data_IF_145954280722
#
_entry.id   IF_145954280722
#
_cell.length_a   1.000
_cell.length_b   1.000
_cell.length_c   1.000
_cell.angle_alpha   90.00
_cell.angle_beta   90.00
_cell.angle_gamma   90.00
#
_symmetry.space_group_name_H-M   'P 1'
#
loop_
_entity.id
_entity.type
_entity.pdbx_description
1 polymer ?
#
# COMPACT_ATOMS: atom_id res chain seq x y z
N UNK A 1 39.98 -9.64 -2.44
CA UNK A 1 38.72 -10.25 -0.81
C UNK A 1 37.52 -10.06 -1.99
N UNK A 2 36.58 -10.47 -2.28
CA UNK A 2 35.56 -10.27 -2.22
C UNK A 2 34.22 -10.63 -1.58
N UNK A 3 33.73 -9.11 -1.39
CA UNK A 3 32.49 -8.40 -0.61
C UNK A 3 31.36 -9.48 -1.10
N UNK A 4 31.36 -10.55 -0.29
CA UNK A 4 30.05 -11.33 -0.86
C UNK A 4 28.73 -10.22 -0.08
N UNK A 5 27.80 -10.20 -1.72
CA UNK A 5 26.62 -8.84 -2.19
C UNK A 5 25.76 -9.80 -1.14
N UNK A 6 25.46 -9.15 0.15
CA UNK A 6 24.35 -10.16 0.70
C UNK A 6 22.99 -9.55 0.26
N UNK A 7 22.48 -10.35 -0.83
CA UNK A 7 21.54 -10.94 -1.37
C UNK A 7 20.21 -10.05 -0.19
N UNK A 8 19.73 -8.55 -0.72
CA UNK A 8 18.80 -7.74 -0.16
C UNK A 8 17.27 -8.43 -0.31
N UNK A 9 17.02 -9.55 0.79
CA UNK A 9 16.08 -10.06 1.11
C UNK A 9 14.77 -9.02 1.67
N UNK A 10 13.67 -9.38 1.25
CA UNK A 10 12.68 -8.51 1.95
C UNK A 10 12.66 -9.38 3.35
N UNK A 11 12.68 -8.53 4.76
CA UNK A 11 12.12 -8.78 5.74
C UNK A 11 11.30 -8.20 6.64
N UNK A 12 9.79 -8.79 6.10
CA UNK A 12 8.63 -8.29 7.02
C UNK A 12 8.47 -8.77 8.45
N UNK A 13 8.98 -8.07 9.23
CA UNK A 13 8.87 -8.63 11.29
C UNK A 13 7.93 -7.75 11.64
N UNK A 14 7.12 -6.72 11.15
CA UNK A 14 6.10 -6.25 11.78
C UNK A 14 5.24 -5.92 10.87
N UNK A 15 3.96 -6.12 11.15
CA UNK A 15 2.66 -5.93 9.91
C UNK A 15 1.59 -5.56 10.86
N UNK A 16 1.34 -4.17 10.48
CA UNK A 16 0.14 -3.27 11.32
C UNK A 16 -0.91 -2.89 10.11
N UNK A 17 -2.18 -4.21 10.47
CA UNK A 17 -3.58 -4.33 9.75
C UNK A 17 -4.10 -3.28 10.60
N UNK A 18 -4.76 -2.37 9.62
CA UNK A 18 -6.15 -1.17 10.62
C UNK A 18 -7.52 -1.55 10.11
N UNK A 19 -8.08 -1.64 11.13
CA UNK A 19 -9.66 -2.19 11.09
C UNK A 19 -10.82 -1.55 11.43
N UNK A 20 -11.88 -1.21 10.68
CA UNK A 20 -13.06 -0.18 10.92
C UNK A 20 -14.30 -1.68 11.17
N UNK A 21 -13.73 -2.62 11.21
CA UNK A 21 -14.57 -3.66 11.72
C UNK A 21 -15.70 -4.08 10.40
N UNK A 22 -15.72 -3.08 9.02
CA UNK A 22 -16.67 -3.62 7.97
C UNK A 22 -15.69 -4.61 7.08
N UNK A 23 -16.94 -4.93 5.68
CA UNK A 23 -16.60 -6.16 4.90
C UNK A 23 -15.22 -6.33 4.37
N UNK A 24 -14.93 -4.89 4.00
CA UNK A 24 -13.66 -4.67 3.07
C UNK A 24 -12.46 -4.63 3.82
N UNK A 25 -12.55 -4.60 5.08
CA UNK A 25 -11.40 -4.95 6.68
C UNK A 25 -11.32 -6.09 6.54
N UNK A 26 -12.22 -6.99 6.76
CA UNK A 26 -12.36 -8.01 6.59
C UNK A 26 -11.24 -8.83 5.33
N UNK A 27 -11.70 -8.63 4.62
CA UNK A 27 -10.76 -8.75 3.18
C UNK A 27 -9.09 -8.12 3.18
N UNK A 28 -9.01 -6.55 3.74
CA UNK A 28 -7.55 -6.96 3.82
C UNK A 28 -6.98 -7.71 4.87
N UNK A 29 -7.73 -7.90 5.98
CA UNK A 29 -7.05 -9.16 7.04
C UNK A 29 -6.88 -10.41 6.38
N UNK A 30 -7.31 -10.94 5.48
CA UNK A 30 -6.89 -12.09 5.00
C UNK A 30 -4.98 -11.93 4.25
N UNK A 31 -4.86 -10.76 3.58
CA UNK A 31 -3.68 -10.08 3.18
C UNK A 31 -2.86 -10.19 4.43
N UNK A 32 -3.15 -9.39 5.58
CA UNK A 32 -2.30 -9.37 6.46
C UNK A 32 -1.86 -10.65 6.76
N UNK A 33 -2.92 -11.63 6.96
CA UNK A 33 -2.42 -12.58 7.78
C UNK A 33 -1.85 -13.22 6.84
N UNK A 34 -2.32 -13.49 5.31
CA UNK A 34 -1.26 -13.91 4.58
C UNK A 34 -0.05 -13.71 4.39
N UNK A 35 0.61 -12.85 4.55
CA UNK A 35 1.61 -12.41 5.05
C UNK A 35 2.24 -12.58 5.98
N UNK A 36 1.86 -12.38 7.09
CA UNK A 36 2.08 -12.80 8.60
C UNK A 36 2.51 -14.13 8.87
N UNK A 37 2.05 -15.21 8.27
CA UNK A 37 2.21 -16.24 7.51
C UNK A 37 3.81 -16.39 7.14
N UNK A 38 3.69 -16.08 5.77
CA UNK A 38 4.97 -16.11 4.79
C UNK A 38 5.62 -16.12 5.04
N UNK A 39 5.87 -14.39 5.59
CA UNK A 39 7.16 -14.26 6.61
C UNK A 39 7.50 -13.97 8.43
N UNK A 40 6.45 -14.80 8.35
CA UNK A 40 6.71 -15.24 10.19
C UNK A 40 6.64 -13.96 11.23
N UNK A 41 6.31 -12.70 10.25
CA UNK A 41 5.83 -11.23 11.11
C UNK A 41 5.22 -11.56 12.63
N UNK A 42 5.33 -10.26 12.83
CA UNK A 42 4.24 -10.24 14.51
C UNK A 42 3.01 -9.48 13.46
N UNK A 43 1.96 -9.39 13.69
CA UNK A 43 0.74 -9.12 13.20
C UNK A 43 0.01 -7.86 14.65
N UNK A 44 0.22 -6.43 14.53
CA UNK A 44 -0.55 -5.58 14.52
C UNK A 44 -2.22 -5.46 14.26
N UNK A 45 -3.30 -5.96 14.97
CA UNK A 45 -4.44 -5.52 14.42
C UNK A 45 -5.18 -3.96 15.43
N UNK A 46 -5.05 -3.31 14.48
CA UNK A 46 -4.85 -1.73 15.35
C UNK A 46 -6.90 -1.19 14.81
N UNK A 47 -7.87 -0.81 15.80
CA UNK A 47 -8.54 -0.09 15.63
C UNK A 47 -8.60 1.20 16.40
N UNK A 48 -9.19 2.71 15.86
CA UNK A 48 -9.42 3.49 16.11
C UNK A 48 -10.57 4.32 16.23
N UNK A 49 -11.07 4.37 17.49
CA UNK A 49 -11.93 5.28 18.68
C UNK A 49 -12.12 6.51 17.61
N UNK A 50 -12.99 6.53 16.43
CA UNK A 50 -12.89 8.33 15.99
C UNK A 50 -13.72 9.36 16.82
N UNK A 51 -13.03 10.68 17.02
CA UNK A 51 -13.48 11.34 18.20
C UNK A 51 -15.04 12.07 17.64
N UNK A 52 -15.45 11.79 16.32
CA UNK A 52 -16.29 11.90 16.12
C UNK A 52 -17.55 11.26 16.65
N UNK A 53 -17.09 10.13 17.14
CA UNK A 53 -17.86 9.37 17.97
C UNK A 53 -18.73 10.05 19.06
N UNK A 54 -18.24 11.23 19.51
CA UNK A 54 -18.44 12.23 20.90
C UNK A 54 -18.32 13.36 20.63
N UNK A 55 -17.84 13.83 20.04
CA UNK A 55 -17.61 15.14 19.69
C UNK A 55 -18.56 16.11 19.94
N UNK A 56 -20.42 15.43 19.48
CA UNK A 56 -21.48 16.12 20.04
C UNK A 56 -22.15 15.65 21.25
N UNK A 57 -21.76 14.92 22.07
CA UNK A 57 -22.04 14.13 23.45
C UNK A 57 -22.32 15.41 24.26
N UNK A 58 -23.22 15.33 25.18
CA UNK A 58 -23.09 15.71 26.07
C UNK A 58 -21.90 15.37 27.45
N UNK A 59 -20.96 16.17 27.85
CA UNK A 59 -19.89 15.94 28.82
C UNK A 59 -19.88 14.80 30.25
N UNK A 60 -21.03 14.87 30.20
CA UNK A 60 -21.28 13.71 31.37
C UNK A 60 -22.09 12.68 31.07
N UNK A 61 -21.77 12.46 29.31
CA UNK A 61 -22.10 11.13 28.70
C UNK A 61 -21.07 10.06 28.15
N UNK A 62 -19.97 11.56 27.84
CA UNK A 62 -18.50 11.01 27.17
C UNK A 62 -18.05 9.36 27.68
N UNK A 63 -17.64 9.59 28.89
CA UNK A 63 -16.99 8.53 29.80
C UNK A 63 -17.65 7.42 29.13
N UNK A 64 -18.97 7.39 29.43
CA UNK A 64 -20.18 6.18 28.78
C UNK A 64 -19.97 6.14 27.66
N UNK A 65 -19.98 6.54 26.66
CA UNK A 65 -19.61 6.24 25.65
C UNK A 65 -18.77 5.86 24.57
N UNK A 66 -17.18 6.23 25.24
CA UNK A 66 -15.82 5.63 25.07
C UNK A 66 -16.14 4.53 25.67
N UNK A 67 -16.37 4.25 27.14
CA UNK A 67 -16.43 3.14 27.89
C UNK A 67 -16.98 1.72 26.80
N UNK A 68 -18.52 1.70 26.27
CA UNK A 68 -18.88 1.21 25.71
C UNK A 68 -18.14 0.98 24.14
N UNK A 69 -17.83 1.97 23.49
CA UNK A 69 -16.63 1.94 22.42
C UNK A 69 -15.72 1.20 22.38
N UNK A 70 -14.92 0.49 23.90
CA UNK A 70 -13.81 0.28 23.92
C UNK A 70 -14.15 -0.58 24.25
N UNK A 71 -15.70 -1.45 25.27
CA UNK A 71 -15.43 -2.65 25.38
C UNK A 71 -16.56 -3.25 23.80
N UNK A 72 -17.04 -2.74 23.26
CA UNK A 72 -17.33 -3.05 21.72
C UNK A 72 -15.93 -3.16 20.60
N UNK A 73 -14.95 -2.65 20.52
CA UNK A 73 -14.06 -3.18 20.20
C UNK A 73 -13.04 -4.12 20.68
N UNK A 74 -12.77 -4.02 22.05
CA UNK A 74 -12.09 -4.89 22.31
C UNK A 74 -12.83 -5.97 22.10
N UNK A 75 -14.01 -6.39 22.15
CA UNK A 75 -14.85 -7.90 21.53
C UNK A 75 -14.40 -8.31 20.21
N UNK A 76 -14.67 -6.97 19.24
CA UNK A 76 -14.04 -7.55 18.05
C UNK A 76 -12.83 -7.91 17.73
N UNK A 77 -11.68 -6.99 18.14
CA UNK A 77 -10.73 -7.80 18.16
C UNK A 77 -10.06 -8.65 18.64
N UNK A 78 -10.66 -9.36 20.25
CA UNK A 78 -10.97 -10.75 20.07
C UNK A 78 -11.12 -11.80 19.45
N UNK A 79 -11.96 -10.96 18.22
CA UNK A 79 -12.90 -12.12 18.15
C UNK A 79 -11.55 -12.40 16.26
N UNK A 80 -10.86 -11.81 16.44
CA UNK A 80 -9.70 -11.76 15.26
C UNK A 80 -8.55 -12.10 15.61
N UNK A 81 -8.12 -11.95 16.68
CA UNK A 81 -6.52 -12.16 17.57
C UNK A 81 -6.56 -13.59 18.30
N UNK A 82 -8.28 -13.91 18.59
CA UNK A 82 -8.06 -15.42 19.33
C UNK A 82 -7.51 -16.40 18.46
N UNK A 83 -8.48 -16.20 17.37
CA UNK A 83 -8.61 -17.87 16.69
C UNK A 83 -7.33 -17.38 15.70
N UNK A 84 -5.88 -16.21 15.26
CA UNK A 84 -4.93 -16.32 14.80
C UNK A 84 -4.19 -16.85 16.43
N UNK A 85 -4.07 -16.58 16.90
CA UNK A 85 -3.02 -16.62 18.10
C UNK A 85 -3.10 -18.33 18.77
N UNK A 86 -4.62 -19.14 18.68
CA UNK A 86 -5.15 -20.64 18.42
C UNK A 86 -3.90 -21.34 17.01
N UNK A 87 -3.97 -20.56 16.51
CA UNK A 87 -2.89 -20.85 15.08
C UNK A 87 -1.78 -21.17 15.11
N UNK A 88 -1.17 -20.66 16.19
CA UNK A 88 0.06 -19.78 16.50
C UNK A 88 0.73 -18.41 15.95
N UNK A 89 -0.34 -18.02 15.49
CA UNK A 89 0.23 -16.53 14.90
C UNK A 89 1.20 -15.43 16.24
N UNK A 90 1.93 -14.97 15.87
CA UNK A 90 2.11 -13.81 17.10
C UNK A 90 1.43 -12.37 16.73
N UNK A 91 0.35 -12.26 17.45
CA UNK A 91 -0.57 -11.05 16.87
C UNK A 91 -0.53 -9.77 18.44
N UNK A 92 -0.77 -9.00 18.44
CA UNK A 92 -1.31 -7.97 19.30
C UNK A 92 -2.47 -6.98 18.60
N UNK A 93 -3.39 -6.93 19.56
CA UNK A 93 -4.88 -5.93 19.66
C UNK A 93 -3.76 -4.75 19.92
N UNK A 94 -3.89 -3.62 18.99
CA UNK A 94 -4.34 -2.07 19.54
C UNK A 94 -5.60 -1.36 19.42
N UNK A 95 -5.93 -0.48 20.49
CA UNK A 95 -6.81 0.29 20.51
C UNK A 95 -6.57 2.07 21.09
N UNK A 96 -6.98 3.01 20.31
CA UNK A 96 -6.85 3.80 20.69
C UNK A 96 -7.76 5.03 20.35
N UNK A 97 -7.87 6.25 20.73
CA UNK A 97 -9.14 6.71 20.27
C UNK A 97 -8.34 8.46 19.33
N UNK A 98 -9.00 8.60 18.68
CA UNK A 98 -8.40 9.98 17.67
C UNK A 98 -8.70 10.53 16.66
N UNK A 99 -7.89 10.71 15.89
CA UNK A 99 -7.99 11.17 14.24
C UNK A 99 -7.51 9.76 13.60
N UNK A 100 -8.41 8.61 13.11
CA UNK A 100 -7.98 7.44 12.91
C UNK A 100 -7.03 7.22 11.99
N UNK A 101 -6.50 8.38 11.11
CA UNK A 101 -5.57 8.45 9.85
C UNK A 101 -3.75 8.37 11.09
N UNK A 102 -4.33 9.30 11.93
CA UNK A 102 -2.60 9.93 11.83
C UNK A 102 -2.54 9.10 13.59
N UNK A 103 -3.55 8.52 13.94
CA UNK A 103 -3.15 7.50 14.94
C UNK A 103 -2.64 6.16 14.22
N UNK A 104 -3.24 6.03 13.48
CA UNK A 104 -2.74 4.51 12.76
C UNK A 104 -1.49 4.88 12.63
N UNK A 105 -0.47 6.01 11.66
CA UNK A 105 0.36 6.13 11.35
C UNK A 105 1.54 6.19 12.43
N UNK A 106 1.27 6.75 13.83
CA UNK A 106 1.58 7.10 15.46
C UNK A 106 1.57 5.55 15.52
N UNK A 107 0.89 4.41 15.63
CA UNK A 107 1.33 3.09 15.90
C UNK A 107 2.28 2.27 14.78
N UNK A 108 1.96 2.72 13.70
CA UNK A 108 3.15 2.08 12.85
C UNK A 108 4.19 2.81 13.13
N UNK A 109 4.51 3.79 13.17
CA UNK A 109 5.69 4.21 14.01
C UNK A 109 6.36 3.68 15.31
N UNK A 110 5.40 3.49 16.04
CA UNK A 110 5.65 3.43 17.68
C UNK A 110 6.30 1.53 17.90
N UNK A 111 5.90 1.49 16.59
CA UNK A 111 5.53 -0.51 16.70
C UNK A 111 6.80 -1.03 15.59
N UNK A 112 7.53 -0.11 14.68
CA UNK A 112 8.10 -0.27 14.16
C UNK A 112 7.86 -1.24 12.71
N UNK A 113 6.20 -0.52 12.21
CA UNK A 113 5.72 -1.45 11.29
C UNK A 113 6.25 -1.43 10.01
N UNK A 114 7.05 -2.54 9.26
CA UNK A 114 7.74 -2.37 8.13
C UNK A 114 6.81 -2.51 6.95
N UNK A 115 5.33 -2.87 7.31
CA UNK A 115 4.10 -2.54 6.52
C UNK A 115 2.43 -2.35 7.17
N UNK A 116 2.03 -1.33 6.45
CA UNK A 116 0.08 -1.14 7.09
C UNK A 116 -0.26 -2.24 5.91
N UNK A 117 -1.56 -2.14 6.27
CA UNK A 117 -2.25 -2.95 5.44
C UNK A 117 -4.13 -2.80 6.02
N UNK A 118 -4.41 -1.88 4.55
CA UNK A 118 -5.66 -1.40 5.13
C UNK A 118 -6.83 -1.62 3.61
N UNK A 119 -8.00 -1.94 4.31
CA UNK A 119 -8.78 -1.74 3.20
C UNK A 119 -9.30 -0.36 2.85
N UNK A 120 -10.22 -0.10 1.49
CA UNK A 120 -10.69 1.20 1.49
C UNK A 120 -12.23 0.88 1.97
N UNK A 121 -13.04 2.45 2.30
CA UNK A 121 -14.15 2.66 2.44
C UNK A 121 -14.94 2.09 1.27
N UNK A 122 -16.48 1.27 1.71
CA UNK A 122 -16.95 0.77 0.52
C UNK A 122 -18.38 2.10 0.86
N UNK A 123 -18.48 2.74 1.64
CA UNK A 123 -19.47 3.10 1.83
C UNK A 123 -19.38 4.92 0.88
N UNK A 124 -19.79 4.60 -0.07
CA UNK A 124 -20.70 5.72 -1.26
C UNK A 124 -22.29 5.53 -1.52
N UNK A 125 -23.06 5.64 -1.06
CA UNK A 125 -24.25 5.92 -1.21
C UNK A 125 -24.21 6.67 -2.71
N UNK A 126 -24.42 5.88 -4.16
CA UNK A 126 -24.24 6.60 -5.28
C UNK A 126 -23.36 6.00 -6.23
N UNK A 127 -22.98 4.82 -6.36
CA UNK A 127 -21.87 4.51 -7.28
C UNK A 127 -20.67 5.05 -7.22
N UNK A 128 -20.03 6.24 -6.32
CA UNK A 128 -18.95 7.13 -6.76
C UNK A 128 -17.87 5.63 -5.67
N UNK A 129 -16.93 5.09 -6.24
CA UNK A 129 -15.81 4.22 -5.66
C UNK A 129 -14.83 5.30 -5.17
N UNK A 130 -14.88 5.60 -4.15
CA UNK A 130 -13.76 6.68 -3.31
C UNK A 130 -13.17 5.64 -2.21
N UNK A 131 -11.66 6.17 -2.59
CA UNK A 131 -11.07 5.78 -1.25
C UNK A 131 -11.34 6.62 -0.25
N UNK A 132 -11.24 5.70 1.16
CA UNK A 132 -12.09 6.55 2.46
C UNK A 132 -10.47 7.47 2.92
N UNK A 133 -11.24 8.80 3.44
CA UNK A 133 -10.39 9.74 3.54
C UNK A 133 -9.11 9.11 4.86
N UNK A 134 -9.72 7.77 5.65
CA UNK A 134 -8.82 7.27 6.92
C UNK A 134 -7.62 6.63 5.85
N UNK A 135 -7.86 5.95 4.81
CA UNK A 135 -7.28 5.38 3.97
C UNK A 135 -5.61 6.37 2.99
N UNK A 136 -6.34 7.67 2.52
CA UNK A 136 -5.99 8.41 1.85
C UNK A 136 -4.93 9.02 3.12
N UNK A 137 -5.28 9.60 4.41
CA UNK A 137 -4.19 9.90 5.37
C UNK A 137 -2.98 9.40 5.49
N UNK A 138 -3.70 7.22 5.92
CA UNK A 138 -2.29 6.63 6.30
C UNK A 138 -1.73 6.79 4.57
N UNK A 139 -2.29 6.62 3.73
CA UNK A 139 -1.22 5.91 2.40
C UNK A 139 -0.18 7.90 2.55
N UNK A 140 -0.41 8.71 3.19
CA UNK A 140 0.02 10.01 2.65
C UNK A 140 1.33 9.99 3.71
N UNK A 141 1.04 9.81 5.19
CA UNK A 141 1.74 10.16 6.18
C UNK A 141 2.36 8.77 6.69
N UNK A 142 2.32 7.78 6.22
CA UNK A 142 2.57 5.96 6.87
C UNK A 142 3.87 6.21 6.46
N UNK A 143 4.90 5.90 7.68
CA UNK A 143 6.15 5.88 8.27
C UNK A 143 6.94 4.76 7.38
N UNK A 144 6.35 3.24 6.68
CA UNK A 144 6.58 2.30 5.48
C UNK A 144 5.35 2.21 4.55
N UNK A 145 5.75 1.52 3.85
CA UNK A 145 4.41 0.90 2.91
C UNK A 145 2.98 0.92 3.15
N UNK A 146 2.36 0.99 1.92
CA UNK A 146 0.86 0.81 2.91
C UNK A 146 0.11 -0.28 1.39
N UNK A 147 -0.12 -1.27 2.06
CA UNK A 147 -0.93 -2.81 1.17
C UNK A 147 -2.40 -1.99 1.64
N UNK A 148 -3.14 -1.32 0.25
CA UNK A 148 -4.15 -0.99 0.57
C UNK A 148 -5.62 -1.83 -1.23
N UNK A 149 -6.20 -2.75 0.06
CA UNK A 149 -7.10 -3.79 -0.74
C UNK A 149 -8.65 -2.85 -1.28
N UNK A 150 -8.47 -2.68 -2.24
CA UNK A 150 -10.26 -2.23 -2.84
C UNK A 150 -11.05 -2.92 -3.13
N UNK A 151 -12.42 -2.57 -3.27
CA UNK A 151 -13.41 -3.48 -3.47
C UNK A 151 -13.40 -4.59 -4.48
N UNK A 152 -12.57 -4.33 -5.74
CA UNK A 152 -12.38 -4.74 -6.95
C UNK A 152 -11.15 -6.22 -6.41
N UNK A 153 -10.81 -5.79 -5.93
CA UNK A 153 -10.16 -6.70 -5.66
C UNK A 153 -10.35 -8.20 -5.26
N UNK A 154 -9.42 -9.31 -6.80
CA UNK A 154 -9.67 -10.46 -6.85
C UNK A 154 -9.42 -11.42 -6.97
N UNK A 155 -7.57 -11.13 -6.38
CA UNK A 155 -6.71 -11.93 -5.87
C UNK A 155 -6.49 -12.73 -4.67
N UNK A 156 -6.41 -14.40 -4.72
CA UNK A 156 -6.06 -15.06 -3.64
C UNK A 156 -4.91 -14.52 -2.73
N UNK A 157 -5.25 -14.32 -1.57
CA UNK A 157 -3.81 -13.58 -0.69
C UNK A 157 -3.16 -14.87 -0.14
N UNK A 158 -3.28 -16.53 -0.28
CA UNK A 158 -2.94 -17.05 -0.48
C UNK A 158 -1.86 -17.85 -1.56
N UNK A 159 -2.22 -16.97 -2.46
CA UNK A 159 -1.33 -17.50 -4.00
C UNK A 159 -0.08 -17.02 -4.17
N UNK A 160 0.29 -15.86 -3.15
CA UNK A 160 1.23 -15.03 -3.50
C UNK A 160 1.54 -14.26 -4.64
N UNK A 161 2.77 -13.36 -5.12
CA UNK A 161 2.40 -12.84 -6.50
C UNK A 161 2.85 -13.40 -7.55
N UNK A 162 2.17 -13.61 -8.48
CA UNK A 162 3.24 -14.27 -10.18
C UNK A 162 3.44 -13.16 -11.03
N UNK A 163 2.68 -11.90 -10.85
CA UNK A 163 2.43 -10.92 -12.02
C UNK A 163 2.48 -9.49 -10.79
N UNK A 164 3.33 -8.77 -10.95
CA UNK A 164 4.00 -7.56 -10.22
C UNK A 164 4.01 -6.40 -11.48
N UNK A 165 3.18 -5.42 -11.31
CA UNK A 165 2.97 -4.31 -12.25
C UNK A 165 3.70 -2.85 -11.32
N UNK A 166 4.79 -2.66 -11.28
CA UNK A 166 5.44 -1.62 -11.16
C UNK A 166 5.35 0.01 -11.79
N UNK A 167 4.09 1.17 -11.45
CA UNK A 167 4.30 2.07 -11.98
C UNK A 167 5.11 2.86 -11.96
N UNK A 168 6.23 3.42 -12.55
CA UNK A 168 7.40 4.47 -12.45
C UNK A 168 6.72 5.93 -13.17
N UNK A 169 7.24 7.10 -12.34
CA UNK A 169 7.05 8.27 -12.31
C UNK A 169 8.36 9.10 -12.42
N UNK A 170 9.61 8.10 -12.45
CA UNK A 170 10.54 8.90 -11.30
C UNK A 170 11.16 9.40 -10.52
N UNK A 171 9.86 9.84 -9.69
CA UNK A 171 10.30 10.21 -8.25
C UNK A 171 10.85 9.84 -7.48
N UNK A 172 11.42 10.32 -6.55
CA UNK A 172 12.36 9.05 -5.17
C UNK A 172 11.26 7.83 -4.93
N UNK A 173 9.62 8.27 -4.68
CA UNK A 173 8.85 7.05 -4.11
C UNK A 173 8.70 6.33 -4.93
N UNK A 174 8.28 6.66 -6.51
CA UNK A 174 8.78 5.51 -7.73
C UNK A 174 9.44 4.65 -7.59
N UNK A 175 10.98 5.17 -7.44
CA UNK A 175 12.40 3.89 -7.51
C UNK A 175 12.03 3.88 -5.89
N UNK A 176 12.04 3.97 -4.95
CA UNK A 176 11.60 2.66 -3.86
C UNK A 176 10.62 2.00 -4.00
N UNK A 177 9.30 2.41 -5.07
CA UNK A 177 8.69 1.01 -4.99
C UNK A 177 9.06 0.45 -5.95
N UNK A 178 9.86 0.48 -6.91
CA UNK A 178 10.46 -0.62 -8.00
C UNK A 178 11.61 -0.83 -7.38
N UNK A 179 12.05 -0.56 -6.10
CA UNK A 179 13.23 -1.62 -5.28
C UNK A 179 12.32 -2.73 -4.87
N UNK A 180 11.23 -1.76 -3.84
CA UNK A 180 10.53 -3.09 -3.26
C UNK A 180 9.86 -4.03 -4.23
N UNK A 181 9.20 -3.56 -5.22
CA UNK A 181 8.39 -4.70 -6.11
C UNK A 181 9.45 -5.76 -6.91
N UNK A 182 10.69 -4.84 -7.00
CA UNK A 182 11.96 -6.40 -7.72
C UNK A 182 12.25 -6.94 -6.33
N UNK A 183 12.33 -6.55 -4.91
CA UNK A 183 12.23 -7.71 -3.94
C UNK A 183 11.26 -8.55 -3.89
N UNK A 184 10.13 -8.49 -4.19
CA UNK A 184 8.72 -9.18 -4.17
C UNK A 184 8.73 -9.80 -5.05
N UNK A 185 9.58 -9.17 -6.40
CA UNK A 185 9.36 -10.85 -7.52
C UNK A 185 10.56 -11.34 -7.42
N UNK A 186 11.53 -10.94 -6.88
CA UNK A 186 12.82 -12.22 -6.09
C UNK A 186 11.80 -13.32 -5.52
N UNK A 187 11.23 -12.42 -4.23
CA UNK A 187 11.15 -13.38 -2.94
C UNK A 187 10.12 -14.65 -3.89
N UNK A 188 8.65 -13.97 -3.98
CA UNK A 188 7.67 -14.61 -5.11
C UNK A 188 7.97 -15.39 -6.43
N UNK A 189 9.26 -14.92 -7.22
CA UNK A 189 9.58 -15.56 -8.47
C UNK A 189 8.12 -14.94 -9.44
N UNK A 190 8.02 -14.02 -8.89
CA UNK A 190 6.86 -13.33 -10.13
C UNK A 190 8.08 -12.76 -11.31
N UNK A 191 6.93 -12.59 -12.15
CA UNK A 191 7.18 -11.46 -13.25
C UNK A 191 7.11 -10.02 -12.76
N UNK A 192 8.28 -9.01 -12.92
CA UNK A 192 8.17 -8.13 -12.80
C UNK A 192 8.05 -7.38 -14.37
N UNK A 193 6.95 -6.55 -14.26
CA UNK A 193 6.91 -5.55 -15.71
C UNK A 193 6.84 -3.94 -14.65
N UNK A 194 8.26 -3.22 -15.23
CA UNK A 194 8.40 -1.49 -15.13
C UNK A 194 7.06 -0.82 -16.13
N UNK A 195 6.34 0.31 -15.78
CA UNK A 195 5.56 0.96 -16.63
C UNK A 195 5.52 2.30 -16.28
N UNK A 196 6.43 3.00 -17.72
CA UNK A 196 5.82 4.53 -17.35
C UNK A 196 4.85 4.86 -18.33
N UNK A 197 4.00 6.08 -18.02
CA UNK A 197 2.79 6.01 -18.62
C UNK A 197 3.29 7.79 -19.14
N UNK A 198 3.39 7.88 -20.46
CA UNK A 198 3.82 9.62 -20.63
C UNK A 198 2.13 10.10 -21.08
N UNK A 199 1.90 11.23 -20.70
CA UNK A 199 0.68 11.93 -20.66
C UNK A 199 0.69 12.84 -21.55
N UNK A 200 0.04 12.84 -22.67
CA UNK A 200 0.03 13.93 -23.58
C UNK A 200 0.92 14.25 -24.82
N UNK A 201 1.77 13.31 -25.29
CA UNK A 201 2.57 13.43 -26.36
C UNK A 201 2.42 13.18 -27.76
N UNK A 202 2.70 14.04 -28.25
CA UNK A 202 2.80 14.02 -29.98
C UNK A 202 2.81 12.98 -30.34
N UNK A 203 2.60 11.81 -31.68
CA UNK A 203 2.97 10.49 -32.09
C UNK A 203 4.72 11.30 -32.59
N UNK A 204 5.17 11.98 -33.33
CA UNK A 204 6.35 12.22 -33.99
C UNK A 204 7.69 12.16 -33.27
N UNK A 205 7.24 12.09 -32.00
CA UNK A 205 8.76 12.56 -31.50
C UNK A 205 9.00 11.25 -30.53
N UNK A 206 8.14 10.25 -30.90
CA UNK A 206 8.53 9.23 -29.96
C UNK A 206 9.13 8.11 -29.68
N UNK A 207 10.05 7.54 -30.88
CA UNK A 207 10.59 7.20 -30.45
C UNK A 207 11.92 6.40 -29.92
N UNK A 208 12.84 7.91 -30.28
CA UNK A 208 14.18 7.68 -29.16
C UNK A 208 13.52 8.37 -28.06
N UNK A 209 12.65 8.79 -27.94
CA UNK A 209 11.69 9.35 -26.39
C UNK A 209 11.39 7.68 -25.50
N UNK A 210 10.80 6.95 -26.19
CA UNK A 210 10.70 5.87 -25.60
C UNK A 210 12.05 4.77 -25.13
N UNK A 211 12.95 4.94 -26.05
CA UNK A 211 14.24 4.61 -25.87
C UNK A 211 15.01 4.56 -24.57
N UNK A 212 15.01 6.34 -24.84
CA UNK A 212 15.71 6.90 -23.43
C UNK A 212 14.78 6.53 -22.10
N UNK A 213 13.38 6.23 -22.40
CA UNK A 213 12.51 6.21 -21.11
C UNK A 213 12.49 4.78 -20.28
N UNK A 214 12.79 3.62 -21.58
CA UNK A 214 12.94 2.54 -21.07
C UNK A 214 14.20 2.21 -20.62
N UNK A 215 15.65 2.80 -20.80
CA UNK A 215 16.63 2.47 -20.62
C UNK A 215 16.64 3.61 -18.96
N UNK A 216 15.81 4.67 -18.49
CA UNK A 216 15.80 4.71 -17.10
C UNK A 216 14.71 4.47 -16.21
N UNK A 217 13.79 3.26 -17.03
CA UNK A 217 13.00 2.60 -15.86
C UNK A 217 13.76 1.31 -15.61
N UNK A 218 15.07 0.83 -16.54
CA UNK A 218 16.20 -0.09 -16.32
C UNK A 218 16.85 -0.16 -15.33
N UNK A 219 17.10 1.26 -15.72
CA UNK A 219 18.45 1.70 -14.03
C UNK A 219 18.03 2.14 -12.89
N UNK A 220 16.19 1.88 -12.51
CA UNK A 220 15.66 1.93 -11.67
C UNK A 220 15.86 0.00 -10.81
N UNK A 221 16.44 -0.60 -11.18
CA UNK A 221 16.39 -2.01 -10.89
C UNK A 221 18.77 -2.58 -10.65
N UNK A 222 18.56 -3.22 -9.75
CA UNK A 222 20.16 -3.75 -9.75
C UNK A 222 20.42 -4.24 -10.91
N UNK A 223 22.17 -3.27 -11.47
CA UNK A 223 23.13 -3.66 -12.75
C UNK A 223 22.36 -5.68 -13.35
N UNK A 224 22.73 -6.58 -12.25
CA UNK A 224 22.84 -7.73 -12.81
C UNK A 224 21.34 -8.15 -11.46
N UNK A 225 20.02 -8.03 -12.41
CA UNK A 225 18.81 -8.93 -11.47
C UNK A 225 19.08 -10.03 -11.32
N UNK A 226 18.99 -10.64 -10.56
CA UNK A 226 19.09 -12.17 -10.00
C UNK A 226 17.40 -12.39 -9.94
N UNK A 227 16.77 -11.73 -11.09
CA UNK A 227 15.43 -12.53 -11.20
C UNK A 227 15.44 -14.05 -12.01
N UNK A 228 14.54 -15.29 -11.65
CA UNK A 228 14.34 -15.88 -13.00
C UNK A 228 13.69 -15.59 -14.25
N UNK A 229 12.79 -14.41 -13.44
CA UNK A 229 12.05 -13.86 -15.14
C UNK A 229 12.56 -12.41 -15.14
N UNK A 230 13.08 -12.16 -16.64
CA UNK A 230 13.97 -10.80 -16.88
C UNK A 230 12.33 -9.97 -16.73
N UNK A 231 12.93 -8.88 -15.84
CA UNK A 231 11.89 -7.97 -16.03
C UNK A 231 11.59 -6.89 -16.95
N UNK A 232 10.37 -6.96 -17.16
CA UNK A 232 9.50 -6.17 -18.36
C UNK A 232 10.28 -4.98 -18.44
N UNK A 233 9.97 -4.39 -19.46
CA UNK A 233 9.98 -2.54 -19.06
C UNK A 233 8.49 -2.18 -20.63
N UNK A 234 8.00 -1.38 -20.08
CA UNK A 234 6.63 -0.58 -20.71
C UNK A 234 6.87 0.76 -20.92
N UNK A 235 6.91 1.15 -22.00
CA UNK A 235 6.42 3.36 -21.93
C UNK A 235 5.08 2.99 -23.09
N UNK A 236 4.33 3.72 -22.14
CA UNK A 236 2.57 3.87 -22.92
C UNK A 236 2.32 5.17 -22.87
N UNK A 237 1.39 5.80 -23.37
CA UNK A 237 0.91 6.73 -24.05
C UNK A 237 -0.63 7.10 -23.68
N UNK A 238 -1.02 7.92 -23.31
CA UNK A 238 -2.56 8.00 -22.54
C UNK A 238 -2.92 8.85 -20.83
N UNK A 239 -3.83 8.48 -20.40
CA UNK A 239 -4.14 8.69 -19.44
C UNK A 239 -3.78 8.23 -18.56
N UNK A 240 -2.73 8.50 -17.77
CA UNK A 240 -1.97 7.68 -16.44
C UNK A 240 -2.78 6.41 -16.08
N UNK A 241 -3.56 6.91 -14.97
CA UNK A 241 -4.18 5.91 -14.22
C UNK A 241 -4.97 4.96 -15.13
N UNK A 242 -5.91 5.20 -15.76
CA UNK A 242 -6.49 4.25 -17.01
C UNK A 242 -5.47 3.60 -17.78
N UNK A 243 -4.22 3.68 -18.27
CA UNK A 243 -3.07 2.62 -19.01
C UNK A 243 -2.81 1.79 -17.78
N UNK A 244 -2.23 2.61 -16.66
CA UNK A 244 -1.78 1.64 -15.24
C UNK A 244 -2.73 -0.05 -14.96
N UNK A 245 -3.99 1.04 -15.15
CA UNK A 245 -5.35 -0.31 -14.60
C UNK A 245 -5.64 -1.08 -15.32
N UNK A 246 -5.38 -0.93 -17.14
CA UNK A 246 -5.25 -1.79 -18.07
C UNK A 246 -4.49 -2.81 -18.37
N UNK A 247 -3.23 -2.12 -18.15
CA UNK A 247 -1.86 -3.32 -18.07
C UNK A 247 -1.97 -4.39 -17.04
N UNK A 248 -2.14 -3.42 -15.92
CA UNK A 248 -2.45 -4.57 -14.64
C UNK A 248 -3.80 -5.51 -15.14
N UNK A 249 -4.47 -5.62 -15.74
CA UNK A 249 -5.69 -6.50 -15.93
C UNK A 249 -5.17 -6.87 -17.37
N UNK A 250 -4.15 -7.16 -18.02
CA UNK A 250 -3.81 -7.31 -19.37
C UNK A 250 -2.75 -8.35 -19.28
N UNK A 251 -2.32 -7.57 -17.85
CA UNK A 251 -1.02 -8.95 -17.62
C UNK A 251 -1.81 -9.52 -16.52
N UNK A 252 -3.30 -9.66 -16.25
CA UNK A 252 -3.78 -10.22 -14.70
C UNK A 252 -2.93 -10.16 -13.58
N UNK A 253 -1.92 -8.88 -13.30
CA UNK A 253 -1.28 -8.67 -12.02
C UNK A 253 -1.81 -8.98 -10.75
N UNK A 254 -1.06 -9.50 -9.81
CA UNK A 254 -1.76 -9.63 -8.63
C UNK A 254 -1.31 -8.94 -7.71
N UNK A 255 -0.50 -7.73 -8.17
CA UNK A 255 0.32 -6.29 -7.17
C UNK A 255 0.41 -5.42 -8.05
N UNK A 256 -0.07 -4.13 -7.87
CA UNK A 256 0.62 -2.74 -8.24
C UNK A 256 0.76 -2.35 -7.26
N UNK A 257 2.84 -2.00 -7.39
CA UNK A 257 3.51 -1.59 -6.82
C UNK A 257 3.67 0.20 -7.58
N UNK A 258 3.39 1.46 -6.93
CA UNK A 258 4.15 2.40 -7.18
C UNK A 258 3.36 3.79 -5.76
N UNK A 259 4.26 4.65 -6.54
CA UNK A 259 5.25 5.98 -5.30
C UNK A 259 3.43 6.43 -4.70
N UNK A 260 2.86 6.64 -3.38
CA UNK A 260 2.22 7.30 -2.99
C UNK A 260 2.18 9.05 -3.55
N UNK A 261 2.96 9.68 -4.27
CA UNK A 261 2.95 10.95 -4.38
C UNK A 261 3.69 11.08 -5.81
N UNK A 262 3.29 11.29 -7.25
CA UNK A 262 3.76 11.65 -8.30
C UNK A 262 4.71 12.62 -8.47
N UNK A 263 5.54 12.73 -9.58
CA UNK A 263 6.81 13.90 -9.50
C UNK A 263 6.30 15.25 -9.52
N UNK A 264 4.79 15.40 -10.25
CA UNK A 264 4.21 16.69 -10.15
C UNK A 264 3.79 17.34 -8.59
N UNK A 265 4.05 16.56 -7.88
CA UNK A 265 3.54 16.78 -6.23
C UNK A 265 4.65 18.24 -5.72
N UNK A 266 5.96 18.23 -6.30
CA UNK A 266 6.69 19.64 -6.11
C UNK A 266 6.20 20.55 -6.68
N UNK A 267 5.30 20.77 -7.54
CA UNK A 267 4.67 22.22 -7.88
C UNK A 267 3.21 22.68 -7.29
N UNK A 268 3.09 21.67 -6.98
CA UNK A 268 1.66 22.17 -5.67
C UNK A 268 1.53 22.06 -5.03
N UNK A 269 0.94 22.47 -3.78
CA UNK A 269 0.84 22.81 -2.07
C UNK A 269 0.82 21.28 -1.51
N UNK A 270 1.45 21.21 -0.77
CA UNK A 270 1.47 19.43 0.50
C UNK A 270 0.21 19.11 0.40
N UNK A 271 -0.88 19.33 -0.06
CA UNK A 271 -2.58 19.04 0.64
C UNK A 271 -3.15 18.07 -0.10
N UNK A 272 -2.14 17.64 -1.43
CA UNK A 272 -3.43 16.89 -2.39
C UNK A 272 -2.50 15.25 -2.63
N UNK A 273 -2.93 14.34 -2.01
CA UNK A 273 -3.06 13.04 -2.57
C UNK A 273 -2.99 12.96 -4.12
N UNK A 274 -1.68 12.30 -4.57
CA UNK A 274 -1.64 12.02 -6.32
C UNK A 274 -3.56 11.49 -6.65
N UNK A 275 -4.04 12.43 -7.55
CA UNK A 275 -5.13 11.97 -8.54
C UNK A 275 -5.06 10.76 -8.97
N UNK A 276 -3.56 10.40 -9.29
CA UNK A 276 -3.55 8.63 -10.30
C UNK A 276 -3.53 7.75 -9.51
N UNK A 277 -2.65 8.10 -7.71
CA UNK A 277 -2.67 6.91 -7.08
C UNK A 277 -4.25 6.58 -6.26
N UNK A 278 -5.33 7.52 -6.12
CA UNK A 278 -6.22 7.67 -5.60
C UNK A 278 -7.47 6.66 -6.50
N UNK A 279 -7.43 7.14 -7.89
CA UNK A 279 -7.86 6.39 -8.97
C UNK A 279 -7.52 5.02 -9.57
N UNK A 280 -6.04 4.61 -9.24
CA UNK A 280 -5.65 3.36 -9.05
C UNK A 280 -6.01 2.79 -7.99
N UNK A 281 -6.13 2.92 -7.30
CA UNK A 281 -6.19 2.11 -5.96
C UNK A 281 -7.94 1.95 -5.44
N UNK A 282 -8.41 2.49 -6.51
CA UNK A 282 -9.99 2.83 -6.06
C UNK A 282 -10.75 1.57 -7.30
N UNK A 283 -9.99 1.47 -8.50
CA UNK A 283 -10.81 1.04 -9.50
C UNK A 283 -9.43 -0.49 -9.76
N UNK A 284 -7.97 -0.94 -8.87
CA UNK A 284 -7.47 -1.88 -9.38
C UNK A 284 -8.18 -3.24 -8.89
N UNK A 285 -7.94 -4.03 -9.71
CA UNK A 285 -8.88 -6.06 -9.43
C UNK A 285 -7.74 -6.16 -8.91
N UNK A 286 -6.30 -5.69 -8.55
CA UNK A 286 -5.43 -6.49 -7.22
C UNK A 286 -4.91 -5.27 -6.04
N UNK A 287 -4.44 -5.69 -5.12
CA UNK A 287 -3.93 -5.03 -4.46
C UNK A 287 -2.95 -3.94 -5.00
N UNK A 288 -3.21 -2.99 -4.29
CA UNK A 288 -2.12 -1.63 -4.25
C UNK A 288 -1.27 -1.77 -3.11
N UNK A 289 0.69 -1.21 -3.74
CA UNK A 289 1.22 -1.13 -2.59
C UNK A 289 1.64 0.05 -2.83
N UNK A 290 1.58 1.09 -2.19
CA UNK A 290 2.14 2.24 -1.99
C UNK A 290 3.06 2.65 -1.26
N UNK A 291 4.43 3.33 -1.87
CA UNK A 291 5.46 3.59 -1.40
C UNK A 291 5.19 4.97 -0.65
N UNK A 292 5.55 5.64 0.25
CA UNK A 292 5.43 7.71 0.78
C UNK A 292 6.96 8.26 0.54
N UNK A 293 7.03 9.00 0.94
CA UNK A 293 8.15 10.30 0.40
C UNK A 293 8.18 10.26 2.18
N UNK A 294 9.14 10.10 2.85
CA UNK A 294 9.76 10.48 4.31
C UNK A 294 10.05 11.71 3.86
N UNK A 295 9.89 12.82 4.55
CA UNK A 295 11.09 13.79 4.23
C UNK A 295 12.52 13.24 5.19
N UNK A 296 13.52 12.95 4.18
CA UNK A 296 14.65 13.04 4.92
C UNK A 296 14.70 14.38 4.92
N UNK A 297 14.86 14.61 5.99
CA UNK A 297 15.53 16.30 6.84
C UNK A 297 17.19 16.15 5.81
N UNK A 298 16.66 17.31 4.73
CA UNK A 298 17.82 17.72 3.92
C UNK A 298 19.10 18.19 5.25
N UNK A 299 19.91 16.78 4.69
CA UNK A 299 21.52 16.68 5.39
C UNK A 299 22.12 18.04 4.82
N UNK A 300 21.94 19.07 5.97
CA UNK A 300 22.88 20.13 5.46
C UNK A 300 24.34 20.18 5.83
#
# INVERSE_FOLDING_TARGET
>A
MKLAETQAKIALKSILFATDFEVLANRALQFAVALTDHYGAKLYVAHVIPQTAYAYTHPESIERILKEAYDYAGYELNQIIGPLRHRGFTCAALMADGGPGEVITTLAESHEADLIVVGTRSRGGLGKLLLGSVAEEIIREAPCPVLTIGPHVGTDPYAGFQSIVCAADFSPASARAAGLAFLLAQEYNAQLTLVHVVAGMLKDSLHLATELTECRLRQLLPIEPDLQHEPRVMVEIGPVAERILSISNDLSADLIAMGARGAGAFLQTASHFGSIAHKVISLAACPVLTVGGRHEPEQN
#
